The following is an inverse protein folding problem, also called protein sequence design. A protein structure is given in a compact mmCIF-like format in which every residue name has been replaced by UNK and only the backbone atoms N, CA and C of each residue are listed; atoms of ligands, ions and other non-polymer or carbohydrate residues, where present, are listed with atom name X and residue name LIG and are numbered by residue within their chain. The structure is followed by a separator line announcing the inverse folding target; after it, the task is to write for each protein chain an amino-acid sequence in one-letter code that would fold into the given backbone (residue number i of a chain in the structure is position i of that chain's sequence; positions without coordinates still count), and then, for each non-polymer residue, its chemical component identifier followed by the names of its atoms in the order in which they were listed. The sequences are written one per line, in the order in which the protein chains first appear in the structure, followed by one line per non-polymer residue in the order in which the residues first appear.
data_IF_610826120208
#
_entry.id   IF_610826120208
#
_cell.length_a   1.000
_cell.length_b   1.000
_cell.length_c   1.000
_cell.angle_alpha   90.00
_cell.angle_beta   90.00
_cell.angle_gamma   90.00
#
_symmetry.space_group_name_H-M   'P 1'
#
loop_
_entity.id
_entity.type
_entity.pdbx_description
1 polymer ?
#
# COMPACT_ATOMS: atom_id res chain seq x y z
N UNK A 1 -28.63 -44.77 -45.92
CA UNK A 1 -28.39 -43.48 -45.25
C UNK A 1 -28.53 -43.59 -43.67
N UNK A 2 -28.03 -44.64 -43.03
CA UNK A 2 -27.37 -44.53 -41.48
C UNK A 2 -26.04 -44.09 -41.12
N UNK A 3 -25.11 -44.33 -42.34
CA UNK A 3 -23.59 -43.79 -42.03
C UNK A 3 -23.34 -42.55 -41.94
N UNK A 4 -23.68 -41.69 -42.63
CA UNK A 4 -23.24 -40.13 -42.27
C UNK A 4 -23.54 -39.61 -40.71
N UNK A 5 -24.60 -39.95 -40.06
CA UNK A 5 -24.58 -39.00 -38.64
C UNK A 5 -23.79 -39.60 -37.51
N UNK A 6 -23.12 -40.59 -37.70
CA UNK A 6 -22.12 -40.79 -37.00
C UNK A 6 -21.04 -39.95 -37.01
N UNK A 7 -20.28 -39.74 -38.50
CA UNK A 7 -19.75 -39.03 -38.56
C UNK A 7 -19.61 -37.64 -38.46
N UNK A 8 -20.80 -37.09 -38.52
CA UNK A 8 -21.36 -35.63 -38.09
C UNK A 8 -21.07 -35.44 -36.79
N UNK A 9 -21.08 -36.82 -35.49
CA UNK A 9 -21.33 -36.59 -34.18
C UNK A 9 -19.86 -36.13 -33.83
N UNK A 10 -18.98 -37.29 -34.84
CA UNK A 10 -17.83 -37.47 -34.03
C UNK A 10 -16.67 -36.03 -34.10
N UNK A 11 -16.74 -35.47 -35.42
CA UNK A 11 -16.61 -33.90 -35.69
C UNK A 11 -16.81 -32.78 -34.71
N UNK A 12 -18.50 -32.77 -34.25
CA UNK A 12 -18.86 -32.31 -33.33
C UNK A 12 -17.98 -31.98 -31.73
N UNK A 13 -17.98 -33.66 -31.29
CA UNK A 13 -16.88 -33.48 -30.32
C UNK A 13 -15.73 -33.19 -30.48
N UNK A 14 -14.67 -33.15 -31.75
CA UNK A 14 -13.46 -32.09 -31.95
C UNK A 14 -13.37 -31.01 -31.08
N UNK A 15 -14.36 -30.33 -31.60
CA UNK A 15 -14.30 -28.57 -31.62
C UNK A 15 -14.90 -28.30 -30.12
N UNK A 16 -14.87 -29.04 -29.59
CA UNK A 16 -14.85 -28.45 -27.42
C UNK A 16 -13.65 -27.26 -27.70
N UNK A 17 -13.54 -26.07 -27.76
CA UNK A 17 -12.50 -25.50 -27.43
C UNK A 17 -12.25 -26.05 -25.93
N UNK A 18 -10.58 -26.62 -25.88
CA UNK A 18 -10.11 -26.72 -24.63
C UNK A 18 -10.00 -25.93 -24.05
N UNK A 19 -10.84 -24.86 -23.25
CA UNK A 19 -10.53 -23.49 -21.90
C UNK A 19 -8.98 -24.30 -21.47
N UNK A 20 -8.25 -23.57 -22.01
CA UNK A 20 -6.81 -23.56 -21.69
C UNK A 20 -7.06 -22.84 -20.25
N UNK A 21 -7.22 -23.37 -19.06
CA UNK A 21 -6.93 -22.81 -17.67
C UNK A 21 -6.16 -21.84 -17.90
N UNK A 22 -6.02 -20.69 -18.44
CA UNK A 22 -5.23 -19.64 -18.57
C UNK A 22 -4.65 -19.73 -16.85
N UNK A 23 -3.78 -20.02 -16.16
CA UNK A 23 -3.34 -19.82 -14.85
C UNK A 23 -3.29 -18.12 -14.65
N UNK A 24 -4.56 -18.04 -14.27
CA UNK A 24 -4.66 -16.59 -13.62
C UNK A 24 -3.17 -16.15 -13.40
N UNK A 25 -2.43 -15.42 -13.86
CA UNK A 25 -0.80 -14.44 -13.42
C UNK A 25 -1.30 -14.37 -12.26
N UNK A 26 -0.52 -14.20 -11.47
CA UNK A 26 -0.52 -14.07 -9.83
C UNK A 26 0.13 -12.85 -10.15
N UNK A 27 -0.62 -11.62 -8.98
CA UNK A 27 -0.26 -10.46 -8.99
C UNK A 27 1.34 -10.25 -8.33
N UNK A 28 2.24 -9.73 -8.42
CA UNK A 28 3.16 -9.43 -8.11
C UNK A 28 3.16 -8.01 -7.53
N UNK A 29 3.67 -7.67 -6.73
CA UNK A 29 4.09 -6.00 -6.63
C UNK A 29 5.53 -5.68 -6.16
N UNK A 30 6.13 -4.85 -6.27
CA UNK A 30 7.57 -4.50 -5.93
C UNK A 30 6.96 -2.67 -5.46
N UNK A 31 8.01 -2.40 -4.08
CA UNK A 31 8.17 -1.73 -3.11
C UNK A 31 8.71 -1.20 -4.04
N UNK A 32 8.86 0.58 -4.47
CA UNK A 32 9.82 1.27 -5.41
C UNK A 32 11.36 1.54 -3.89
N UNK A 33 10.84 2.30 -2.81
CA UNK A 33 11.97 1.83 -1.62
C UNK A 33 13.33 0.97 -2.42
N UNK A 34 13.21 -0.50 -2.67
CA UNK A 34 13.86 -1.63 -3.20
C UNK A 34 14.56 -1.07 -4.72
N UNK A 35 14.46 0.27 -5.03
CA UNK A 35 15.06 0.62 -6.50
C UNK A 35 15.50 1.79 -6.39
N UNK A 36 15.38 2.33 -5.35
CA UNK A 36 15.66 3.88 -4.55
C UNK A 36 16.96 4.02 -4.99
N UNK A 37 18.19 4.02 -5.10
CA UNK A 37 18.89 4.02 -5.28
C UNK A 37 19.55 4.31 -6.98
N UNK A 38 18.86 3.63 -7.78
CA UNK A 38 18.53 3.95 -9.36
C UNK A 38 17.78 4.98 -9.64
N UNK A 39 16.63 5.22 -8.62
CA UNK A 39 15.88 6.39 -8.60
C UNK A 39 16.31 7.88 -8.33
N UNK A 40 17.17 7.54 -7.10
CA UNK A 40 17.74 8.85 -6.56
C UNK A 40 19.07 9.18 -7.43
N UNK A 41 19.78 8.24 -7.96
CA UNK A 41 20.80 8.57 -9.09
C UNK A 41 20.39 8.89 -10.40
N UNK A 42 19.17 9.17 -10.47
CA UNK A 42 18.74 9.79 -11.54
C UNK A 42 17.82 9.32 -12.89
N UNK A 43 17.94 8.27 -12.55
CA UNK A 43 17.28 7.29 -13.62
C UNK A 43 15.79 7.69 -13.95
N UNK A 44 15.33 7.86 -15.08
CA UNK A 44 13.93 8.59 -15.28
C UNK A 44 12.76 7.22 -15.29
N UNK A 45 12.25 7.31 -14.01
CA UNK A 45 10.79 7.04 -13.42
C UNK A 45 10.52 5.84 -14.73
N UNK A 46 10.06 6.27 -15.94
CA UNK A 46 9.30 5.70 -16.93
C UNK A 46 10.23 4.67 -16.64
N UNK A 47 11.61 4.54 -17.28
CA UNK A 47 12.68 3.46 -17.57
C UNK A 47 12.51 2.64 -16.18
N UNK A 48 12.26 3.26 -15.32
CA UNK A 48 12.49 1.95 -14.10
C UNK A 48 11.19 1.53 -14.16
N UNK A 49 10.11 2.22 -14.43
CA UNK A 49 8.75 1.47 -13.93
C UNK A 49 8.45 0.25 -15.56
N UNK A 50 9.22 1.12 -16.26
CA UNK A 50 8.91 -0.25 -17.82
C UNK A 50 10.18 -1.33 -17.72
N UNK A 51 11.31 -1.14 -16.55
CA UNK A 51 12.02 -2.64 -16.61
C UNK A 51 11.41 -3.60 -15.37
N UNK A 52 10.67 -2.62 -14.45
CA UNK A 52 9.86 -3.70 -13.69
C UNK A 52 8.67 -4.22 -14.05
N UNK A 53 8.04 -3.58 -14.83
CA UNK A 53 7.10 -4.76 -15.43
C UNK A 53 7.77 -5.75 -16.57
N UNK A 54 8.85 -5.39 -17.15
CA UNK A 54 9.35 -6.64 -18.18
C UNK A 54 9.83 -7.45 -17.13
N UNK A 55 10.41 -7.69 -16.04
CA UNK A 55 10.73 -8.10 -15.35
C UNK A 55 9.43 -9.54 -14.31
N UNK A 56 8.07 -9.02 -14.55
CA UNK A 56 7.03 -9.60 -14.55
C UNK A 56 5.92 -9.07 -13.13
N UNK A 57 6.54 -8.04 -12.52
CA UNK A 57 5.57 -7.15 -11.92
C UNK A 57 4.43 -6.15 -12.52
N UNK A 58 3.32 -6.79 -11.59
CA UNK A 58 2.03 -6.19 -11.91
C UNK A 58 1.84 -4.91 -11.16
N UNK A 59 2.13 -4.59 -9.99
CA UNK A 59 1.74 -3.61 -9.30
C UNK A 59 2.81 -3.00 -8.25
N UNK A 60 2.78 -1.65 -8.34
CA UNK A 60 4.09 -1.14 -7.01
C UNK A 60 3.30 -0.60 -5.89
N UNK A 61 4.35 -0.59 -5.09
CA UNK A 61 4.09 0.81 -3.52
C UNK A 61 5.23 1.30 -3.97
N UNK A 62 4.28 2.66 -3.54
CA UNK A 62 5.42 4.17 -4.27
C UNK A 62 5.75 4.40 -2.22
N UNK A 63 7.23 4.70 -2.02
CA UNK A 63 7.79 5.25 -1.17
C UNK A 63 8.93 6.96 -1.15
N UNK A 64 7.84 7.50 -1.71
CA UNK A 64 7.93 9.00 -1.86
C UNK A 64 7.00 9.62 -1.91
N UNK A 65 6.19 10.08 -1.33
CA UNK A 65 5.13 11.10 -1.29
C UNK A 65 5.39 12.16 -0.38
N UNK A 66 5.83 13.81 -1.13
CA UNK A 66 5.66 14.69 -0.94
C UNK A 66 5.11 15.46 -1.26
N UNK A 67 4.37 16.70 -0.22
CA UNK A 67 3.38 17.42 -0.78
C UNK A 67 2.34 17.44 -1.76
N UNK A 68 1.91 16.31 -1.72
CA UNK A 68 0.67 16.16 -2.71
C UNK A 68 1.73 15.43 -3.77
N UNK A 69 2.81 15.11 -3.51
CA UNK A 69 3.59 14.56 -5.13
C UNK A 69 3.87 13.45 -4.71
N UNK A 70 4.42 12.55 -5.82
CA UNK A 70 4.60 11.22 -6.21
C UNK A 70 5.76 10.87 -7.13
N UNK A 71 7.10 11.38 -6.00
CA UNK A 71 8.46 11.37 -7.23
C UNK A 71 8.18 12.54 -8.34
N UNK A 72 7.91 13.41 -7.45
CA UNK A 72 7.60 15.18 -8.28
C UNK A 72 6.64 15.21 -9.04
N UNK A 73 5.78 13.80 -9.68
CA UNK A 73 4.63 14.05 -10.28
C UNK A 73 3.23 14.41 -9.15
N UNK A 74 2.19 14.98 -10.05
CA UNK A 74 0.86 15.17 -9.68
C UNK A 74 0.26 13.61 -9.33
N UNK A 75 -0.41 13.27 -8.48
CA UNK A 75 -1.24 11.89 -8.54
C UNK A 75 -1.24 11.48 -9.52
N UNK A 76 -2.33 12.16 -10.58
CA UNK A 76 -2.72 11.27 -11.54
C UNK A 76 -1.39 11.22 -12.95
N UNK A 77 -0.57 12.48 -12.74
CA UNK A 77 0.63 11.89 -13.81
C UNK A 77 1.24 11.24 -13.23
N UNK A 78 1.66 10.19 -11.73
CA UNK A 78 2.17 9.14 -11.47
C UNK A 78 0.92 7.86 -11.57
N UNK A 79 0.12 8.17 -11.49
CA UNK A 79 -0.91 6.81 -12.25
C UNK A 79 -0.78 6.66 -13.29
N UNK A 80 -0.87 7.24 -13.98
CA UNK A 80 -0.74 7.56 -15.98
C UNK A 80 1.03 6.92 -16.28
N UNK A 81 1.84 7.01 -15.45
CA UNK A 81 2.94 6.94 -15.69
C UNK A 81 2.83 5.00 -15.06
N UNK A 82 2.93 4.93 -13.73
CA UNK A 82 2.22 3.11 -13.75
C UNK A 82 1.66 1.98 -15.02
N UNK A 83 0.84 3.09 -14.95
CA UNK A 83 -0.18 2.49 -15.91
C UNK A 83 -0.04 1.82 -17.02
N UNK A 84 0.85 3.36 -17.77
CA UNK A 84 1.82 3.07 -19.07
C UNK A 84 2.95 1.91 -19.15
N UNK A 85 3.70 2.05 -17.95
CA UNK A 85 4.20 0.83 -17.75
C UNK A 85 3.56 -0.49 -18.04
N UNK A 86 1.96 -0.34 -17.86
CA UNK A 86 1.22 -1.94 -17.97
C UNK A 86 1.19 -2.14 -16.12
N UNK A 87 1.07 -1.34 -15.09
CA UNK A 87 1.40 -2.26 -13.49
C UNK A 87 0.22 -1.39 -13.06
N UNK A 88 0.06 -1.47 -12.23
CA UNK A 88 -1.09 -0.37 -11.30
C UNK A 88 -0.53 0.00 -9.79
N UNK A 89 -0.76 1.19 -9.16
CA UNK A 89 -0.47 1.54 -8.29
C UNK A 89 -1.53 1.01 -7.15
N UNK A 90 -0.37 0.14 -6.37
CA UNK A 90 -1.60 -0.71 -5.18
C UNK A 90 -1.36 0.21 -4.09
N UNK A 91 -0.03 1.23 -3.33
CA UNK A 91 -0.27 1.43 -1.58
C UNK A 91 1.11 2.25 -2.30
N UNK A 92 1.19 3.40 -1.36
CA UNK A 92 2.30 3.90 -0.48
C UNK A 92 3.17 3.65 0.74
N UNK A 93 3.83 3.77 1.04
CA UNK A 93 4.12 4.12 2.64
C UNK A 93 4.34 6.00 2.24
N UNK A 94 3.56 6.05 3.37
CA UNK A 94 2.96 7.28 4.08
C UNK A 94 3.65 7.82 5.76
N UNK A 95 4.26 8.82 5.98
CA UNK A 95 4.31 8.86 7.45
C UNK A 95 4.03 10.75 7.54
N UNK A 96 3.60 10.60 8.84
CA UNK A 96 3.74 12.31 9.27
C UNK A 96 3.45 12.04 11.01
N UNK A 97 4.87 11.95 11.59
CA UNK A 97 4.92 11.57 13.04
C UNK A 97 4.41 12.92 13.85
N UNK A 98 3.90 12.76 14.95
CA UNK A 98 3.37 13.72 16.38
C UNK A 98 4.28 15.01 16.43
N UNK A 99 4.08 15.84 16.32
CA UNK A 99 4.59 17.54 17.10
C UNK A 99 5.19 17.23 18.20
N UNK A 100 5.82 17.62 18.72
CA UNK A 100 6.25 17.69 20.38
C UNK A 100 5.00 18.70 21.01
N UNK A 101 4.64 19.29 20.46
CA UNK A 101 2.82 20.24 20.77
C UNK A 101 1.68 18.92 20.61
N UNK A 102 1.53 18.45 19.83
CA UNK A 102 0.98 17.62 19.36
C UNK A 102 0.45 16.19 20.67
N UNK A 103 2.11 15.54 20.66
CA UNK A 103 2.30 14.66 22.16
C UNK A 103 1.93 15.47 23.46
N UNK A 104 2.01 16.77 23.43
CA UNK A 104 1.66 17.17 24.64
C UNK A 104 0.62 17.66 25.23
N UNK A 105 0.05 18.05 24.19
CA UNK A 105 -1.64 18.36 23.98
C UNK A 105 -2.67 17.13 24.26
N UNK A 106 -2.06 16.21 23.48
CA UNK A 106 -3.19 14.85 22.70
C UNK A 106 -3.82 15.56 21.50
N UNK A 107 -3.75 16.93 21.00
CA UNK A 107 -4.32 17.62 20.08
C UNK A 107 -3.85 17.20 18.87
N UNK A 108 -4.30 16.37 17.91
CA UNK A 108 -3.60 15.59 16.76
C UNK A 108 -4.67 16.87 15.30
N UNK A 109 -5.26 17.43 15.53
CA UNK A 109 -5.60 18.21 14.49
C UNK A 109 -5.28 18.57 13.68
N UNK A 110 -3.80 18.97 13.53
CA UNK A 110 -3.01 19.38 12.42
C UNK A 110 -2.75 18.37 11.69
N UNK A 111 -2.50 17.49 12.53
CA UNK A 111 -1.60 15.98 11.32
C UNK A 111 -2.42 15.15 10.71
N UNK A 112 -3.79 15.44 11.45
CA UNK A 112 -5.10 14.95 10.83
C UNK A 112 -5.45 15.41 9.65
N UNK A 113 -5.34 16.77 9.63
CA UNK A 113 -5.54 17.53 8.26
C UNK A 113 -4.28 17.63 7.34
N UNK A 114 -3.33 17.33 7.52
CA UNK A 114 -2.46 16.74 6.33
C UNK A 114 -2.91 15.54 6.25
N UNK A 115 -3.52 14.31 7.12
CA UNK A 115 -3.41 13.06 6.13
C UNK A 115 -4.94 13.12 5.67
N UNK A 116 -5.71 13.93 5.78
CA UNK A 116 -6.82 14.54 5.07
C UNK A 116 -6.60 14.62 3.44
N UNK A 117 -5.58 15.63 3.45
CA UNK A 117 -4.90 16.08 1.92
C UNK A 117 -4.38 14.72 1.34
N UNK A 118 -3.22 14.09 2.18
CA UNK A 118 -2.32 12.91 1.86
C UNK A 118 -3.12 11.57 1.44
N UNK A 119 -4.66 11.21 1.50
CA UNK A 119 -5.29 10.45 1.76
C UNK A 119 -5.79 11.29 0.28
N UNK A 120 -6.61 11.69 0.43
CA UNK A 120 -7.36 12.37 -1.15
C UNK A 120 -5.76 12.47 -2.34
N UNK A 121 -4.69 12.61 -1.80
CA UNK A 121 -3.75 12.39 -3.32
C UNK A 121 -3.39 10.85 -3.69
N UNK A 122 -3.45 9.98 -2.45
CA UNK A 122 -3.61 9.06 -2.63
C UNK A 122 -5.02 8.09 -3.16
N UNK A 123 -5.74 8.73 -3.21
CA UNK A 123 -6.97 8.31 -3.70
C UNK A 123 -7.06 8.46 -5.03
N UNK A 124 -6.82 9.51 -5.49
CA UNK A 124 -6.55 10.37 -7.15
C UNK A 124 -5.22 9.53 -7.45
N UNK A 125 -4.23 9.14 -7.45
CA UNK A 125 -3.37 7.74 -7.86
C UNK A 125 -4.02 6.70 -7.71
N UNK A 126 -5.00 6.34 -6.95
CA UNK A 126 -5.92 4.85 -7.67
C UNK A 126 -4.79 3.99 -6.53
N UNK A 127 -4.56 4.24 -5.48
CA UNK A 127 -4.23 3.60 -4.27
C UNK A 127 -5.26 3.26 -3.58
N UNK A 128 -5.28 1.80 -3.16
CA UNK A 128 -6.30 1.15 -2.44
C UNK A 128 -5.71 1.56 -0.83
N UNK A 129 -4.02 1.11 -0.37
CA UNK A 129 -3.85 1.09 0.71
C UNK A 129 -2.76 2.54 0.99
N UNK A 130 -2.39 2.87 2.02
CA UNK A 130 -1.32 3.84 2.42
C UNK A 130 -0.73 3.21 3.61
N UNK A 131 0.30 2.82 3.76
CA UNK A 131 1.10 2.16 5.09
C UNK A 131 2.35 3.12 5.77
N UNK A 132 2.19 2.90 6.81
CA UNK A 132 3.07 4.06 7.49
C UNK A 132 4.12 3.06 7.40
N UNK A 133 5.80 3.18 7.37
CA UNK A 133 6.63 2.77 7.63
C UNK A 133 7.20 2.96 8.92
N UNK A 134 6.57 3.18 10.05
CA UNK A 134 7.06 2.95 11.17
C UNK A 134 7.10 4.06 11.99
N UNK A 135 6.96 3.95 13.55
CA UNK A 135 7.44 4.97 14.73
C UNK A 135 8.84 5.14 15.37
N UNK A 136 8.87 5.92 15.88
CA UNK A 136 10.54 5.29 16.70
C UNK A 136 9.65 5.09 17.92
N UNK A 137 10.62 4.41 18.60
CA UNK A 137 10.00 3.79 20.22
C UNK A 137 9.45 4.53 20.69
N UNK A 138 7.98 4.91 21.25
CA UNK A 138 7.74 5.79 22.41
C UNK A 138 8.05 5.79 23.86
N UNK A 139 9.03 7.07 23.93
CA UNK A 139 9.08 6.83 25.56
C UNK A 139 8.36 6.04 26.77
N UNK A 140 7.24 6.59 26.53
CA UNK A 140 5.92 6.12 27.82
C UNK A 140 4.93 5.60 27.46
N UNK A 141 4.29 4.64 28.07
CA UNK A 141 3.02 3.80 28.00
C UNK A 141 2.29 4.91 27.25
N UNK A 142 1.55 6.09 28.00
CA UNK A 142 1.10 7.33 27.32
C UNK A 142 1.28 7.77 25.91
N UNK A 143 2.55 8.25 26.01
CA UNK A 143 2.83 8.38 24.36
C UNK A 143 2.33 7.27 23.25
N UNK A 144 2.78 6.01 23.50
CA UNK A 144 2.29 4.97 22.81
C UNK A 144 0.51 4.31 22.69
N UNK A 145 -0.34 4.85 23.61
CA UNK A 145 -1.73 4.92 23.10
C UNK A 145 -1.70 5.88 22.62
N UNK A 146 -1.24 7.28 23.08
CA UNK A 146 -1.67 8.35 22.03
C UNK A 146 -1.24 7.89 20.35
N UNK A 147 -0.14 7.25 19.95
CA UNK A 147 -0.56 7.10 18.72
C UNK A 147 -0.90 5.83 18.15
N UNK A 148 -1.73 5.05 18.95
CA UNK A 148 -2.75 4.13 18.96
C UNK A 148 -3.95 4.87 18.47
N UNK A 149 -4.42 5.74 19.00
CA UNK A 149 -5.59 6.48 19.18
C UNK A 149 -5.50 7.69 17.70
N UNK A 150 -4.20 8.05 17.62
CA UNK A 150 -3.86 8.58 16.52
C UNK A 150 -4.20 7.64 15.22
N UNK A 151 -3.11 6.27 14.99
CA UNK A 151 -3.43 5.33 13.98
C UNK A 151 -5.20 4.97 13.40
N UNK A 152 -5.84 4.77 14.91
CA UNK A 152 -7.58 4.60 14.42
C UNK A 152 -7.98 5.75 14.05
N UNK A 153 -7.89 6.99 14.09
CA UNK A 153 -8.60 8.44 13.45
C UNK A 153 -8.03 8.38 11.98
N UNK A 154 -6.22 7.92 11.70
CA UNK A 154 -6.10 8.27 10.25
C UNK A 154 -7.04 6.71 9.92
N UNK A 155 -6.71 5.61 10.19
CA UNK A 155 -7.77 4.23 9.25
C UNK A 155 -8.79 4.56 9.67
N UNK A 156 -9.76 4.92 10.35
CA UNK A 156 -11.01 5.72 9.75
C UNK A 156 -11.15 6.95 9.05
N UNK A 157 -10.23 7.62 8.58
CA UNK A 157 -10.38 8.76 7.65
C UNK A 157 -10.08 7.84 6.35
N UNK A 158 -8.88 7.13 6.38
CA UNK A 158 -8.72 6.30 5.31
C UNK A 158 -10.14 5.18 4.78
N UNK A 159 -10.51 4.54 5.70
CA UNK A 159 -11.94 3.64 5.50
C UNK A 159 -13.25 4.79 5.16
N UNK A 160 -13.19 5.77 5.38
CA UNK A 160 -14.70 6.69 5.02
C UNK A 160 -14.20 7.09 3.44
N UNK A 161 -12.97 6.99 3.14
CA UNK A 161 -12.19 7.64 1.69
C UNK A 161 -12.53 5.77 0.34
N UNK A 162 -12.88 4.20 1.50
CA UNK A 162 -12.46 3.96 0.33
C UNK A 162 -10.85 3.32 0.19
N UNK A 163 -10.08 3.02 1.62
CA UNK A 163 -9.30 2.86 1.47
C UNK A 163 -8.92 2.12 2.62
N UNK A 164 -7.33 1.60 2.82
CA UNK A 164 -7.29 0.82 4.10
C UNK A 164 -5.84 1.45 4.38
N UNK A 165 -5.74 1.67 5.48
CA UNK A 165 -4.72 2.17 6.55
C UNK A 165 -3.83 0.84 7.11
N UNK A 166 -2.31 1.31 6.81
CA UNK A 166 -1.62 -0.06 7.35
C UNK A 166 -0.29 0.61 8.22
N UNK A 167 0.36 -0.23 8.84
CA UNK A 167 1.31 -0.30 9.67
C UNK A 167 2.73 -1.24 8.85
N UNK A 168 3.95 -0.61 8.88
CA UNK A 168 5.43 -1.51 8.57
C UNK A 168 5.87 -1.58 9.37
N UNK A 169 5.82 -3.13 10.43
CA UNK A 169 7.12 -2.75 11.33
C UNK A 169 8.40 -3.33 10.75
N UNK A 170 9.42 -2.86 11.79
CA UNK A 170 10.66 -3.13 11.99
C UNK A 170 10.87 -3.97 13.38
N UNK A 171 12.36 -4.23 13.61
CA UNK A 171 12.69 -5.01 14.38
C UNK A 171 12.46 -4.24 15.93
N UNK A 172 12.47 -2.55 15.77
CA UNK A 172 12.63 -2.27 17.35
C UNK A 172 10.72 -2.35 17.75
N UNK A 173 9.90 -2.46 17.51
CA UNK A 173 8.59 -2.60 17.23
C UNK A 173 8.43 -3.91 18.53
N UNK A 174 9.51 -4.60 18.37
CA UNK A 174 9.94 -5.96 19.41
C UNK A 174 10.23 -5.38 20.76
N UNK A 175 10.34 -4.45 20.88
CA UNK A 175 11.17 -3.82 22.02
C UNK A 175 9.93 -3.46 23.01
N UNK A 176 10.48 -3.46 24.63
CA UNK A 176 8.86 -3.07 25.62
C UNK A 176 9.42 -1.65 26.06
N UNK A 177 8.15 -0.71 25.73
CA UNK A 177 7.86 0.66 26.19
C UNK A 177 7.81 0.86 27.68
N UNK A 178 8.87 1.32 28.26
CA UNK A 178 8.75 1.76 29.83
C UNK A 178 8.82 -0.05 30.35
N UNK A 179 9.68 -1.15 30.32
CA UNK A 179 9.66 -2.26 30.91
C UNK A 179 8.46 -3.04 30.60
N UNK A 180 7.12 -2.50 30.29
CA UNK A 180 5.44 -2.82 31.20
C UNK A 180 5.10 -3.79 28.89
N UNK A 181 5.15 -3.42 28.34
CA UNK A 181 4.47 -4.08 27.54
C UNK A 181 5.17 -3.75 25.94
N UNK A 182 5.31 -5.03 25.24
CA UNK A 182 6.06 -4.74 23.59
C UNK A 182 5.20 -4.22 23.15
N UNK A 183 5.98 -3.49 22.14
CA UNK A 183 4.72 -2.08 21.46
C UNK A 183 4.33 -2.70 20.56
N UNK A 184 4.65 -3.57 19.20
CA UNK A 184 4.07 -4.29 18.27
C UNK A 184 2.52 -4.61 19.00
N UNK A 185 2.84 -5.69 19.98
CA UNK A 185 1.89 -6.15 20.58
C UNK A 185 0.96 -5.64 21.04
N UNK A 186 1.07 -4.34 22.04
CA UNK A 186 0.81 -3.17 22.13
C UNK A 186 -0.50 -2.32 21.13
N UNK A 187 -0.10 -2.15 20.37
CA UNK A 187 -0.18 -1.60 19.36
C UNK A 187 -1.17 -2.31 18.66
N UNK A 188 -0.76 -3.59 18.29
CA UNK A 188 -2.34 -4.96 17.75
C UNK A 188 -3.61 -4.76 18.21
N UNK A 189 -3.31 -4.58 19.93
CA UNK A 189 -4.37 -4.69 21.12
C UNK A 189 -5.26 -3.61 21.13
N UNK A 190 -4.74 -2.18 20.42
CA UNK A 190 -5.18 -1.34 21.06
C UNK A 190 -5.78 -0.03 19.71
N UNK A 191 -5.20 -1.03 18.94
CA UNK A 191 -6.00 -0.04 17.58
C UNK A 191 -7.33 -1.17 16.71
N UNK A 192 -7.70 -0.03 16.28
CA UNK A 192 -9.18 -0.82 15.47
C UNK A 192 -8.91 -2.08 14.54
N UNK A 193 -8.68 -3.01 14.71
CA UNK A 193 -8.19 -4.26 13.48
C UNK A 193 -8.86 -3.96 12.01
N UNK A 194 -10.36 -3.24 12.05
CA UNK A 194 -11.37 -2.94 10.31
C UNK A 194 -10.11 -1.60 9.92
N UNK A 195 -9.87 -1.13 11.06
CA UNK A 195 -9.05 0.22 10.24
C UNK A 195 -7.85 0.13 10.08
N UNK A 196 -6.93 -0.32 10.92
CA UNK A 196 -5.68 -0.33 10.75
C UNK A 196 -5.10 -1.70 10.51
N UNK A 197 -4.35 -2.41 9.92
CA UNK A 197 -3.64 -3.17 9.32
C UNK A 197 -2.33 -3.67 9.69
N UNK A 198 -1.62 -4.38 10.00
CA UNK A 198 -0.11 -4.64 10.11
C UNK A 198 -0.01 -5.37 9.10
N UNK A 199 1.84 -4.97 8.57
CA UNK A 199 2.35 -5.84 7.36
C UNK A 199 3.91 -6.02 8.14
N UNK A 200 4.26 -6.80 7.74
CA UNK A 200 6.50 -7.44 7.68
C UNK A 200 7.02 -7.43 6.54
#
# INVERSE_FOLDING_TARGET
MKTNYLLVLFALLLAIPQAADAKKKKDIAIQLYSVRDIINNGTDLNVVLKNLAQMGYTSIEAANYDNGKFYGKTPEEFKNAVEKAGMKVLSSHCSRGLSDKEVASGDFSESLKWWDQSIAAHKAAGMKYIVNPGIGVPKTMKEMKMYCDYFNEIGKRCQQNGMKFGYHNHAHEFQKVENQAVMLDYMIENTNPESVSYTH
#
